data_IF_526153054331
#
_entry.id   IF_526153054331
#
_cell.length_a   1.000
_cell.length_b   1.000
_cell.length_c   1.000
_cell.angle_alpha   90.00
_cell.angle_beta   90.00
_cell.angle_gamma   90.00
#
_symmetry.space_group_name_H-M   'P 1'
#
loop_
_entity.id
_entity.type
_entity.pdbx_description
1 polymer ?
#
# COMPACT_ATOMS: atom_id res chain seq x y z
N UNK A 1 73.46 -6.06 -23.89
CA UNK A 1 72.02 -6.29 -23.13
C UNK A 1 71.16 -7.19 -23.40
N UNK A 2 70.97 -8.25 -22.55
CA UNK A 2 69.88 -9.28 -22.83
C UNK A 2 68.60 -9.23 -21.87
N UNK A 3 67.69 -9.82 -22.22
CA UNK A 3 66.14 -9.28 -22.08
C UNK A 3 66.03 -10.46 -20.59
N UNK A 4 65.15 -9.09 -19.69
CA UNK A 4 64.75 -10.05 -18.56
C UNK A 4 63.31 -10.50 -18.51
N UNK A 5 62.81 -11.56 -18.86
CA UNK A 5 61.13 -12.07 -18.81
C UNK A 5 60.31 -12.83 -17.93
N UNK A 6 60.02 -12.16 -17.18
CA UNK A 6 59.18 -12.58 -15.98
C UNK A 6 57.67 -11.71 -15.69
N UNK A 7 56.90 -12.08 -16.66
CA UNK A 7 55.40 -10.84 -16.63
C UNK A 7 55.01 -12.68 -16.43
N UNK A 8 54.52 -13.12 -15.08
CA UNK A 8 53.57 -13.97 -14.28
C UNK A 8 52.48 -13.64 -14.09
N UNK A 9 51.70 -13.42 -15.20
CA UNK A 9 50.51 -13.14 -15.21
C UNK A 9 49.35 -14.90 -14.05
N UNK A 10 49.40 -14.34 -13.22
CA UNK A 10 48.78 -15.40 -12.10
C UNK A 10 47.31 -15.29 -12.01
N UNK A 11 46.49 -15.61 -13.28
CA UNK A 11 45.48 -16.10 -12.94
C UNK A 11 44.64 -17.29 -12.11
N UNK A 12 44.58 -16.65 -10.74
CA UNK A 12 43.77 -17.78 -9.53
C UNK A 12 42.78 -17.62 -10.15
N UNK A 13 42.49 -19.05 -10.95
CA UNK A 13 41.24 -19.17 -11.34
C UNK A 13 40.55 -19.99 -9.79
N UNK A 14 39.71 -18.93 -8.97
CA UNK A 14 38.96 -19.40 -8.30
C UNK A 14 37.74 -20.02 -8.62
N UNK A 15 38.04 -21.41 -8.54
CA UNK A 15 36.75 -22.82 -8.65
C UNK A 15 35.79 -21.75 -7.35
N UNK A 16 34.91 -20.99 -7.71
CA UNK A 16 33.62 -20.33 -7.07
C UNK A 16 32.52 -21.99 -7.31
N UNK A 17 33.05 -22.60 -6.24
CA UNK A 17 31.53 -23.88 -6.31
C UNK A 17 30.91 -23.63 -5.56
N UNK A 18 29.96 -22.61 -6.79
CA UNK A 18 28.62 -22.33 -6.34
C UNK A 18 27.69 -23.45 -5.67
N UNK A 19 27.90 -23.92 -4.19
CA UNK A 19 27.10 -24.88 -3.80
C UNK A 19 25.88 -24.13 -3.91
N UNK A 20 25.32 -24.87 -4.36
CA UNK A 20 23.54 -24.64 -4.52
C UNK A 20 23.00 -24.90 -3.03
N UNK A 21 22.49 -23.89 -1.95
CA UNK A 21 22.38 -23.86 -0.79
C UNK A 21 20.97 -24.82 -0.94
N UNK A 22 21.10 -25.65 -0.46
CA UNK A 22 20.05 -26.74 0.16
C UNK A 22 19.04 -25.74 0.51
N UNK A 23 17.70 -25.76 0.15
CA UNK A 23 16.42 -24.86 -0.03
C UNK A 23 15.95 -26.32 1.22
N UNK A 24 15.32 -25.47 2.28
CA UNK A 24 14.70 -26.45 3.57
C UNK A 24 13.41 -25.93 3.93
N UNK A 25 12.34 -26.75 3.97
CA UNK A 25 10.93 -26.34 4.50
C UNK A 25 10.76 -26.47 6.54
N UNK A 26 10.86 -25.75 6.94
CA UNK A 26 10.88 -25.52 7.90
C UNK A 26 8.98 -25.58 9.45
N UNK A 27 8.90 -26.38 9.50
CA UNK A 27 7.63 -25.92 10.52
C UNK A 27 7.65 -25.83 12.20
N UNK A 28 7.35 -24.61 12.04
CA UNK A 28 7.28 -23.55 13.21
C UNK A 28 6.85 -23.98 14.26
N UNK A 29 5.76 -25.88 14.41
CA UNK A 29 5.62 -26.58 15.08
C UNK A 29 6.74 -27.90 15.31
N UNK A 30 7.36 -28.08 14.45
CA UNK A 30 8.81 -28.57 14.86
C UNK A 30 9.77 -28.29 16.00
N UNK A 31 10.01 -29.67 17.28
CA UNK A 31 11.40 -28.84 17.25
C UNK A 31 12.58 -28.38 16.53
N UNK A 32 13.32 -27.63 17.08
CA UNK A 32 13.63 -26.54 18.57
C UNK A 32 12.37 -25.51 18.30
N UNK A 33 11.53 -25.18 17.69
CA UNK A 33 10.64 -23.88 17.53
C UNK A 33 9.66 -23.99 18.29
N UNK A 34 8.97 -25.52 18.28
CA UNK A 34 7.36 -25.97 19.15
C UNK A 34 7.05 -24.80 19.15
N UNK A 35 6.35 -24.17 18.04
CA UNK A 35 5.01 -23.26 18.52
C UNK A 35 3.35 -24.28 18.34
N UNK A 36 3.03 -23.60 19.24
CA UNK A 36 1.78 -24.14 19.50
C UNK A 36 0.10 -24.06 18.80
N UNK A 37 0.14 -22.96 18.08
CA UNK A 37 -0.82 -22.79 17.40
C UNK A 37 -2.42 -22.56 18.29
N UNK A 38 -2.74 -22.62 19.12
CA UNK A 38 -3.64 -22.71 20.09
C UNK A 38 -4.61 -21.23 20.55
N UNK A 39 -4.15 -20.17 20.31
CA UNK A 39 -4.93 -18.96 20.44
C UNK A 39 -4.47 -18.31 21.85
N UNK A 40 -3.58 -19.12 22.55
CA UNK A 40 -3.33 -19.00 24.28
C UNK A 40 -2.10 -18.78 24.29
N UNK A 41 -1.36 -19.65 24.08
CA UNK A 41 0.19 -19.75 24.01
C UNK A 41 1.23 -18.39 23.32
N UNK A 42 1.80 -17.41 23.51
CA UNK A 42 3.04 -16.57 23.52
C UNK A 42 3.89 -17.43 22.51
N UNK A 43 3.90 -17.27 21.03
CA UNK A 43 4.56 -17.95 19.95
C UNK A 43 5.48 -16.88 20.11
N UNK A 44 5.56 -15.64 20.75
CA UNK A 44 6.90 -15.26 19.84
C UNK A 44 8.30 -15.48 19.97
N UNK A 45 8.64 -16.52 21.06
CA UNK A 45 9.79 -16.54 21.59
C UNK A 45 10.49 -17.90 20.33
N UNK A 46 9.44 -18.60 19.86
CA UNK A 46 9.11 -19.53 18.51
C UNK A 46 9.72 -18.66 17.39
N UNK A 47 8.48 -17.60 17.60
CA UNK A 47 9.13 -17.09 15.67
C UNK A 47 10.31 -15.88 15.55
N UNK A 48 10.99 -15.93 16.57
CA UNK A 48 12.24 -15.20 17.17
C UNK A 48 13.01 -16.22 17.01
N UNK A 49 13.64 -17.40 16.94
CA UNK A 49 14.45 -18.52 16.79
C UNK A 49 14.05 -19.02 16.05
N UNK A 50 12.93 -18.78 15.01
CA UNK A 50 13.01 -19.63 13.29
C UNK A 50 13.57 -18.51 12.99
N UNK A 51 13.77 -16.93 12.49
CA UNK A 51 13.95 -16.35 11.82
C UNK A 51 15.63 -16.52 11.99
N UNK A 52 15.85 -16.64 13.64
CA UNK A 52 17.18 -16.39 13.52
C UNK A 52 18.44 -17.78 13.10
N UNK A 53 17.69 -18.54 12.60
CA UNK A 53 18.16 -19.80 11.64
C UNK A 53 17.89 -19.76 10.02
N UNK A 54 16.55 -19.54 10.13
CA UNK A 54 16.41 -19.38 8.65
C UNK A 54 17.15 -18.92 7.92
N UNK A 55 17.91 -19.28 6.82
CA UNK A 55 18.84 -18.98 5.91
C UNK A 55 17.93 -18.50 4.23
N UNK A 56 19.05 -18.32 3.66
CA UNK A 56 18.16 -17.30 2.36
C UNK A 56 17.87 -18.85 1.53
N UNK A 57 16.48 -18.82 0.92
CA UNK A 57 15.70 -20.04 0.19
C UNK A 57 15.09 -20.99 1.30
N UNK A 58 15.79 -20.49 2.24
CA UNK A 58 14.21 -21.21 3.07
C UNK A 58 12.80 -21.45 2.52
N UNK A 59 12.00 -22.17 3.31
CA UNK A 59 10.92 -21.50 3.49
C UNK A 59 10.65 -21.72 5.59
N UNK A 60 9.85 -20.86 5.88
CA UNK A 60 8.94 -21.24 7.09
C UNK A 60 7.72 -21.36 7.01
N UNK A 61 7.13 -22.77 6.83
CA UNK A 61 5.79 -23.46 7.38
C UNK A 61 5.29 -22.81 8.37
N UNK A 62 4.21 -22.33 8.27
CA UNK A 62 3.14 -21.74 9.21
C UNK A 62 1.87 -22.70 9.34
N UNK A 63 1.60 -23.80 9.54
CA UNK A 63 0.59 -24.80 9.26
C UNK A 63 -0.40 -24.13 10.10
N UNK A 64 -2.04 -24.68 10.01
CA UNK A 64 -3.22 -24.49 10.67
C UNK A 64 -2.97 -24.14 12.35
N UNK A 65 -3.52 -23.18 12.52
CA UNK A 65 -3.78 -22.72 13.65
C UNK A 65 -3.47 -21.30 14.53
N UNK A 66 -3.95 -20.73 15.20
CA UNK A 66 -4.29 -19.61 16.03
C UNK A 66 -2.75 -19.45 16.68
N UNK A 67 -1.68 -18.50 16.48
CA UNK A 67 -0.49 -18.44 16.90
C UNK A 67 -0.83 -16.68 17.63
N UNK A 68 -0.79 -16.92 18.76
CA UNK A 68 -0.95 -15.65 19.45
C UNK A 68 0.28 -14.97 19.44
N UNK A 69 1.20 -14.12 19.24
CA UNK A 69 2.17 -13.32 19.09
C UNK A 69 2.07 -12.04 20.58
N UNK A 70 2.53 -12.03 21.57
CA UNK A 70 3.00 -10.66 22.31
C UNK A 70 3.80 -9.84 22.05
N UNK A 71 3.48 -8.68 21.13
CA UNK A 71 4.46 -8.10 20.85
C UNK A 71 5.52 -6.91 21.65
N UNK A 72 6.42 -6.71 21.79
CA UNK A 72 7.84 -5.98 22.52
C UNK A 72 7.80 -5.01 21.72
N UNK A 73 8.68 -3.92 22.59
CA UNK A 73 9.18 -2.99 22.13
C UNK A 73 10.37 -3.54 20.78
N UNK A 74 10.40 -4.12 20.35
CA UNK A 74 11.52 -4.13 19.28
C UNK A 74 10.55 -5.63 18.40
N UNK A 75 10.39 -5.13 17.12
CA UNK A 75 9.84 -6.03 15.95
C UNK A 75 10.66 -7.18 15.37
N UNK A 76 9.82 -8.69 15.49
CA UNK A 76 10.81 -9.65 14.66
C UNK A 76 11.22 -9.39 13.47
N UNK A 77 11.89 -9.97 12.96
CA UNK A 77 13.47 -9.45 11.75
C UNK A 77 13.37 -10.67 11.09
N UNK A 78 12.94 -10.84 9.66
CA UNK A 78 12.90 -11.55 8.85
C UNK A 78 14.14 -11.50 7.86
N UNK A 79 14.80 -12.74 8.28
CA UNK A 79 16.17 -12.89 7.29
C UNK A 79 15.73 -12.40 5.76
N UNK A 80 16.62 -12.11 4.97
CA UNK A 80 16.52 -12.18 3.50
C UNK A 80 16.66 -13.30 2.29
N UNK A 81 15.68 -13.49 1.65
CA UNK A 81 15.87 -13.89 0.78
C UNK A 81 14.47 -15.76 1.64
N UNK A 82 13.73 -14.96 2.46
CA UNK A 82 12.99 -16.11 2.77
C UNK A 82 11.67 -16.43 1.89
N UNK A 83 11.02 -17.71 2.38
CA UNK A 83 9.54 -17.21 2.18
C UNK A 83 8.88 -17.91 3.43
N UNK A 84 7.83 -17.30 4.13
CA UNK A 84 6.98 -17.69 4.50
C UNK A 84 5.55 -17.77 4.21
N UNK A 85 5.39 -19.04 4.89
CA UNK A 85 3.78 -19.49 3.79
C UNK A 85 3.26 -20.46 5.00
N UNK A 86 1.72 -19.68 4.99
CA UNK A 86 0.76 -20.50 5.73
C UNK A 86 -0.55 -21.07 4.30
N UNK A 87 -1.20 -21.22 4.89
CA UNK A 87 -3.20 -21.52 4.60
C UNK A 87 -4.25 -20.58 4.65
N UNK A 88 -3.75 -19.50 4.65
CA UNK A 88 -4.83 -18.15 4.47
C UNK A 88 -5.46 -17.96 5.99
N UNK A 89 -6.62 -18.42 5.95
CA UNK A 89 -7.22 -17.71 7.11
C UNK A 89 -7.42 -19.17 8.19
N UNK A 90 -6.72 -20.13 7.99
CA UNK A 90 -6.18 -21.32 8.71
C UNK A 90 -4.92 -20.91 9.38
N UNK A 91 -3.95 -20.22 8.88
CA UNK A 91 -2.77 -19.78 9.24
C UNK A 91 -2.36 -18.59 10.46
N UNK A 92 -3.33 -17.92 11.09
CA UNK A 92 -3.78 -16.90 11.56
C UNK A 92 -2.58 -16.28 12.83
N UNK A 93 -1.94 -15.39 12.71
CA UNK A 93 -1.42 -14.60 13.63
C UNK A 93 -2.27 -13.57 14.40
N UNK A 94 -2.17 -13.96 15.93
CA UNK A 94 -3.46 -12.74 16.58
C UNK A 94 -2.34 -11.96 17.56
N UNK A 95 -1.96 -10.82 17.08
CA UNK A 95 -1.26 -10.09 17.61
C UNK A 95 -1.30 -9.32 18.97
N UNK A 96 -0.84 -9.64 20.07
CA UNK A 96 -0.99 -8.77 21.63
C UNK A 96 0.01 -7.60 21.98
N UNK A 97 0.39 -6.89 22.94
CA UNK A 97 1.01 -6.39 22.92
C UNK A 97 1.74 -6.60 24.71
N UNK A 98 2.81 -6.55 25.09
CA UNK A 98 3.38 -6.62 26.66
C UNK A 98 3.14 -5.37 27.24
N UNK A 99 3.13 -4.50 26.32
CA UNK A 99 2.76 -2.64 26.83
C UNK A 99 1.58 -2.11 27.22
N UNK A 100 1.60 -0.94 27.61
CA UNK A 100 0.04 -0.66 27.76
C UNK A 100 -0.12 -0.01 26.70
N UNK A 101 -1.66 0.14 26.27
CA UNK A 101 -2.36 0.80 25.48
C UNK A 101 -2.04 2.08 24.42
N UNK A 102 -1.10 2.40 24.98
CA UNK A 102 -0.23 4.05 23.80
C UNK A 102 1.08 3.22 23.32
N UNK A 103 1.54 2.09 24.01
CA UNK A 103 2.76 2.09 24.03
C UNK A 103 2.90 1.14 22.30
N UNK A 104 3.58 2.20 21.57
CA UNK A 104 3.77 1.70 19.88
C UNK A 104 3.93 0.46 19.49
N UNK A 105 3.70 -0.46 18.90
CA UNK A 105 4.46 -1.79 18.34
C UNK A 105 4.68 -2.14 17.09
N UNK A 106 5.83 -2.97 16.97
CA UNK A 106 5.87 -3.52 15.52
C UNK A 106 5.81 -4.46 15.44
N UNK A 107 5.30 -5.10 14.43
CA UNK A 107 5.42 -6.61 14.49
C UNK A 107 6.41 -7.18 13.23
N UNK A 108 6.61 -7.07 11.99
CA UNK A 108 7.62 -8.03 11.07
C UNK A 108 7.95 -6.46 10.79
N UNK A 109 9.38 -6.49 10.77
CA UNK A 109 10.65 -6.01 9.77
C UNK A 109 11.18 -7.13 8.60
N UNK A 110 10.55 -6.52 7.75
CA UNK A 110 11.22 -7.48 6.65
C UNK A 110 12.29 -7.11 5.89
N UNK A 111 13.12 -8.05 5.07
CA UNK A 111 14.67 -7.49 4.75
C UNK A 111 14.59 -7.84 2.86
N UNK A 112 15.19 -7.66 1.99
CA UNK A 112 15.04 -8.22 1.21
C UNK A 112 14.60 -9.45 0.54
N UNK A 113 14.07 -9.99 -0.80
CA UNK A 113 14.23 -11.22 -1.41
C UNK A 113 13.23 -11.71 -0.63
N UNK A 114 12.17 -11.38 0.53
CA UNK A 114 10.88 -12.09 1.41
C UNK A 114 9.81 -12.19 0.85
N UNK A 115 9.02 -13.36 0.58
CA UNK A 115 7.98 -13.81 0.06
C UNK A 115 7.28 -14.06 1.54
N UNK A 116 5.89 -13.11 1.47
CA UNK A 116 4.89 -13.79 3.08
C UNK A 116 3.57 -14.32 1.95
N UNK A 117 3.15 -15.20 2.23
CA UNK A 117 2.38 -16.03 1.64
C UNK A 117 1.61 -16.52 2.22
N UNK A 118 0.00 -16.53 2.11
CA UNK A 118 -1.16 -17.07 2.92
C UNK A 118 -1.34 -16.82 4.34
N UNK A 119 -1.09 -16.00 4.67
CA UNK A 119 -1.23 -15.73 6.54
C UNK A 119 -2.21 -14.71 6.26
N UNK A 120 -2.79 -14.90 7.91
CA UNK A 120 -3.80 -14.00 8.26
C UNK A 120 -2.85 -13.15 9.58
N UNK A 121 -2.99 -11.87 9.15
CA UNK A 121 -2.74 -11.12 10.57
C UNK A 121 -3.52 -10.18 11.70
N UNK A 122 -3.83 -10.34 12.33
CA UNK A 122 -4.72 -9.96 13.13
C UNK A 122 -4.55 -9.35 14.68
N UNK A 123 -4.76 -7.51 14.68
CA UNK A 123 -4.66 -7.21 15.84
C UNK A 123 -5.59 -7.94 16.62
N UNK A 124 -5.80 -8.04 17.93
CA UNK A 124 -6.18 -8.97 18.92
C UNK A 124 -6.04 -7.87 20.40
N UNK A 125 -5.83 -7.01 20.40
CA UNK A 125 -5.64 -6.36 21.56
C UNK A 125 -5.41 -4.68 20.97
N UNK A 126 -6.15 -3.82 21.76
CA UNK A 126 -5.92 -2.59 21.51
C UNK A 126 -4.43 -1.60 21.83
N UNK A 127 -3.19 -1.19 20.99
CA UNK A 127 -2.57 -0.76 21.42
C UNK A 127 -2.42 -0.56 19.93
N UNK A 128 -1.28 0.86 19.66
CA UNK A 128 -0.48 1.35 18.71
C UNK A 128 0.30 0.36 17.91
N UNK A 129 -0.30 0.55 16.27
CA UNK A 129 1.07 -0.68 15.80
C UNK A 129 1.10 -0.42 13.98
N UNK A 130 2.32 -1.00 13.88
CA UNK A 130 2.72 -1.10 12.79
C UNK A 130 2.95 -2.31 12.27
N UNK A 131 1.95 -3.27 11.40
CA UNK A 131 2.48 -4.61 11.01
C UNK A 131 3.53 -4.79 10.11
N UNK A 132 3.73 -4.23 9.05
CA UNK A 132 4.54 -4.74 8.36
C UNK A 132 5.55 -3.12 8.15
N UNK A 133 6.96 -3.53 8.85
CA UNK A 133 7.71 -2.43 8.18
C UNK A 133 8.86 -2.79 7.18
N UNK A 134 8.68 -1.98 6.46
CA UNK A 134 10.09 -1.94 5.11
C UNK A 134 10.84 -0.68 5.61
N UNK A 135 12.12 -1.29 5.95
CA UNK A 135 12.92 -0.13 6.91
C UNK A 135 14.59 -0.60 6.22
N UNK A 136 15.26 0.42 6.07
CA UNK A 136 16.78 0.06 5.31
C UNK A 136 16.74 0.43 4.01
N UNK A 137 17.58 -0.40 3.38
CA UNK A 137 17.73 -0.71 1.61
C UNK A 137 17.50 -2.15 1.65
N UNK A 138 16.06 -2.15 1.11
CA UNK A 138 14.96 -3.48 0.45
C UNK A 138 14.74 -3.35 -1.04
N UNK A 139 14.91 -5.15 -1.29
CA UNK A 139 14.13 -5.12 -2.90
C UNK A 139 13.55 -6.21 -2.79
N UNK A 140 12.67 -6.41 -3.71
CA UNK A 140 12.29 -7.75 -4.07
C UNK A 140 11.76 -8.16 -2.91
N UNK A 141 10.50 -7.58 -2.13
CA UNK A 141 9.28 -8.30 -1.43
C UNK A 141 7.95 -8.41 -2.14
N UNK A 142 7.42 -9.90 -2.01
CA UNK A 142 6.10 -10.14 -2.02
C UNK A 142 5.85 -10.14 -1.08
N UNK A 143 4.09 -9.59 -0.69
CA UNK A 143 3.05 -10.38 0.11
C UNK A 143 2.16 -10.59 -1.03
N UNK A 144 1.43 -11.85 -0.99
CA UNK A 144 0.93 -12.35 -1.66
C UNK A 144 -0.50 -13.31 -0.75
N UNK A 145 -1.43 -13.54 -1.57
CA UNK A 145 -2.65 -14.58 -0.90
C UNK A 145 -2.84 -14.00 0.63
N UNK A 146 -2.32 -13.15 1.49
CA UNK A 146 -2.66 -12.56 3.13
C UNK A 146 -3.79 -11.33 3.25
N UNK A 147 -4.21 -11.93 4.40
CA UNK A 147 -4.73 -11.25 5.26
C UNK A 147 -4.77 -10.04 6.50
N UNK A 148 -5.10 -9.07 5.99
CA UNK A 148 -4.44 -8.23 7.26
C UNK A 148 -6.06 -7.47 7.87
N UNK A 149 -5.85 -7.88 9.47
CA UNK A 149 -7.31 -7.16 9.89
C UNK A 149 -7.14 -6.46 11.04
N UNK A 150 -6.74 -4.44 10.74
CA UNK A 150 -6.24 -3.81 11.96
C UNK A 150 -7.37 -3.74 13.16
N UNK A 151 -8.83 -4.33 12.86
CA UNK A 151 -9.84 -4.85 13.96
C UNK A 151 -9.85 -3.12 14.67
N UNK A 152 -9.52 -1.64 13.71
CA UNK A 152 -9.65 -0.43 14.57
C UNK A 152 -11.35 -0.46 14.83
N UNK A 153 -12.25 -1.08 13.94
CA UNK A 153 -13.91 -1.36 14.48
C UNK A 153 -14.15 -1.30 15.83
N UNK A 154 -13.21 -2.26 16.70
CA UNK A 154 -13.25 -3.02 17.80
C UNK A 154 -12.46 -2.06 18.80
N UNK A 155 -10.73 -1.66 18.35
CA UNK A 155 -10.36 -1.25 19.13
C UNK A 155 -9.75 0.42 18.23
N UNK A 156 -10.87 1.28 18.55
CA UNK A 156 -10.77 2.71 18.19
C UNK A 156 -9.93 3.62 18.16
N UNK A 157 -9.47 3.38 19.52
CA UNK A 157 -8.59 4.69 20.51
C UNK A 157 -6.99 4.27 20.03
N UNK A 158 -6.38 3.47 19.39
CA UNK A 158 -5.27 2.84 18.73
C UNK A 158 -5.08 2.74 17.67
N UNK A 159 -3.75 3.45 16.41
CA UNK A 159 -3.81 3.19 15.33
C UNK A 159 -3.55 1.49 15.02
N UNK A 160 -3.73 1.07 13.53
CA UNK A 160 -3.15 0.25 13.50
C UNK A 160 -2.97 0.23 11.77
N UNK A 161 -1.56 0.43 11.52
CA UNK A 161 -1.55 0.30 10.21
C UNK A 161 -0.87 -1.39 9.43
N UNK A 162 -1.21 -1.43 7.93
CA UNK A 162 -0.83 -2.44 7.71
C UNK A 162 0.47 -2.41 6.98
N UNK A 163 1.22 -1.46 6.32
CA UNK A 163 2.10 -1.54 5.71
C UNK A 163 2.99 -0.22 6.19
N UNK A 164 4.44 0.06 6.31
CA UNK A 164 4.87 1.25 6.28
C UNK A 164 6.10 1.19 5.70
N UNK A 165 6.22 2.49 4.70
CA UNK A 165 7.48 2.81 3.83
C UNK A 165 8.24 3.73 4.36
N UNK A 166 9.31 3.69 3.35
CA UNK A 166 10.14 5.53 3.35
C UNK A 166 11.03 5.59 4.18
N UNK A 167 11.57 4.55 5.51
CA UNK A 167 12.61 4.58 5.99
C UNK A 167 14.03 4.09 5.84
N UNK A 168 14.22 4.85 4.39
CA UNK A 168 15.46 3.69 3.84
C UNK A 168 14.57 3.90 2.02
N UNK A 169 15.41 2.84 1.45
CA UNK A 169 14.98 2.55 -0.17
C UNK A 169 14.46 1.51 -0.57
N UNK A 170 13.21 1.32 -1.12
CA UNK A 170 12.60 0.09 -1.41
C UNK A 170 12.60 0.24 -2.60
N UNK A 171 13.05 -1.02 -3.33
CA UNK A 171 13.32 -1.36 -4.99
C UNK A 171 11.73 -2.98 -4.88
N UNK A 172 10.61 -2.54 -5.86
CA UNK A 172 10.30 -4.50 -6.15
C UNK A 172 9.21 -4.61 -5.11
N UNK A 173 8.25 -4.29 -4.76
CA UNK A 173 7.27 -4.34 -3.64
C UNK A 173 6.22 -5.21 -4.71
N UNK A 174 5.41 -6.37 -4.83
CA UNK A 174 4.46 -6.81 -5.05
C UNK A 174 3.96 -7.00 -3.35
N UNK A 175 1.94 -6.47 -4.04
CA UNK A 175 1.57 -6.47 -3.16
C UNK A 175 -0.18 -7.41 -3.69
N UNK A 176 -0.38 -8.49 -3.59
CA UNK A 176 -0.96 -9.77 -4.86
C UNK A 176 -2.23 -9.95 -3.92
N UNK A 177 -3.42 -10.05 -4.18
CA UNK A 177 -4.38 -10.99 -3.76
C UNK A 177 -4.41 -10.92 -1.98
N UNK A 178 -4.11 -9.19 -1.85
CA UNK A 178 -4.22 -9.16 -0.29
C UNK A 178 -6.04 -8.82 -0.09
N UNK A 179 -6.32 -9.56 1.15
CA UNK A 179 -7.06 -8.25 2.02
C UNK A 179 -6.62 -6.96 3.06
N UNK A 180 -6.90 -6.38 2.99
CA UNK A 180 -6.41 -5.13 4.10
C UNK A 180 -8.04 -4.40 4.43
N UNK A 181 -8.08 -4.78 6.16
CA UNK A 181 -9.44 -4.24 6.43
C UNK A 181 -9.62 -3.79 7.77
N UNK A 182 -10.33 -3.01 8.27
CA UNK A 182 -10.33 -2.41 9.14
C UNK A 182 -8.82 -2.00 10.00
N UNK A 183 -7.86 -1.38 9.13
CA UNK A 183 -6.79 -0.98 9.45
C UNK A 183 -7.07 1.10 9.53
N UNK A 184 -5.92 1.91 10.04
CA UNK A 184 -6.02 3.32 10.06
C UNK A 184 -5.59 3.44 8.49
N UNK A 185 -4.53 2.87 8.02
CA UNK A 185 -3.59 3.12 6.30
C UNK A 185 -3.17 1.51 6.19
N UNK A 186 -4.04 1.02 5.06
CA UNK A 186 -3.39 -0.30 4.16
C UNK A 186 -2.03 0.00 4.30
N UNK A 187 -2.08 1.39 3.10
CA UNK A 187 -0.15 1.29 2.94
C UNK A 187 0.25 3.15 3.40
N UNK A 188 1.03 3.49 3.94
CA UNK A 188 1.52 5.12 4.45
C UNK A 188 3.15 5.02 4.15
N UNK A 189 3.11 6.19 3.86
CA UNK A 189 4.84 6.98 4.54
C UNK A 189 4.70 8.03 5.15
N UNK A 190 5.60 7.91 6.30
CA UNK A 190 5.27 9.00 7.25
C UNK A 190 6.46 10.38 6.45
N UNK A 191 5.60 11.45 6.80
CA UNK A 191 5.62 12.67 6.26
C UNK A 191 7.30 13.57 6.35
N UNK A 192 7.87 12.68 7.63
CA UNK A 192 9.25 12.86 7.34
C UNK A 192 10.46 11.82 6.88
N UNK A 193 9.58 10.89 6.00
CA UNK A 193 10.62 10.10 5.30
C UNK A 193 11.32 10.76 4.10
N UNK A 194 12.40 10.18 3.83
CA UNK A 194 13.72 10.96 3.04
C UNK A 194 13.74 9.47 2.18
N UNK A 195 13.53 8.35 2.23
CA UNK A 195 13.63 6.69 1.47
C UNK A 195 13.03 7.19 0.18
N UNK A 196 14.14 6.64 -1.00
CA UNK A 196 13.02 6.12 -2.20
C UNK A 196 12.32 4.85 -2.36
N UNK A 197 11.30 5.13 -3.06
CA UNK A 197 10.27 3.98 -3.52
C UNK A 197 10.14 3.92 -4.50
N UNK A 198 10.76 2.62 -5.25
CA UNK A 198 10.72 2.37 -6.70
C UNK A 198 9.90 0.77 -6.77
N UNK A 199 8.93 1.12 -8.17
CA UNK A 199 8.20 -0.42 -8.22
C UNK A 199 7.46 -1.06 -7.61
N UNK A 200 6.82 -0.43 -7.29
CA UNK A 200 5.38 -0.69 -6.67
C UNK A 200 4.59 -1.51 -7.26
N UNK A 201 4.19 -2.41 -7.34
CA UNK A 201 2.84 -3.10 -7.70
C UNK A 201 1.99 -3.92 -6.87
N UNK A 202 -0.05 -3.28 -6.85
CA UNK A 202 -0.65 -3.89 -6.23
C UNK A 202 -1.70 -4.33 -6.83
N UNK A 203 -1.53 -5.70 -7.06
CA UNK A 203 -3.02 -6.53 -7.92
C UNK A 203 -3.97 -7.01 -6.82
N UNK A 204 -5.30 -7.28 -7.39
CA UNK A 204 -6.18 -8.17 -7.43
C UNK A 204 -6.41 -8.54 -6.00
N UNK A 205 -6.26 -6.69 -5.09
CA UNK A 205 -6.14 -6.65 -3.66
C UNK A 205 -7.71 -6.18 -3.90
N UNK A 206 -7.68 -6.42 -2.33
CA UNK A 206 -9.33 -5.81 -1.61
C UNK A 206 -8.74 -4.83 -0.43
N UNK A 207 -9.25 -3.54 -0.12
CA UNK A 207 -8.92 -2.77 0.65
C UNK A 207 -10.69 -2.53 1.28
N UNK A 208 -10.78 -2.49 2.54
CA UNK A 208 -12.26 -2.24 3.51
C UNK A 208 -12.25 -1.61 4.23
N UNK A 209 -13.01 -0.59 4.68
CA UNK A 209 -13.50 -0.34 5.98
C UNK A 209 -12.64 0.69 6.86
N UNK A 210 -11.07 0.93 6.24
CA UNK A 210 -10.02 1.30 6.50
C UNK A 210 -10.50 2.81 7.17
N UNK A 211 -9.49 3.06 8.00
CA UNK A 211 -10.25 4.71 8.72
C UNK A 211 -9.03 5.86 8.54
N UNK A 212 -8.28 5.65 7.48
CA UNK A 212 -7.09 7.01 6.68
C UNK A 212 -7.24 6.31 4.95
N UNK A 213 -6.16 6.40 4.33
CA UNK A 213 -6.12 6.30 3.28
C UNK A 213 -6.03 4.83 3.05
N UNK A 214 -6.46 3.78 2.28
CA UNK A 214 -5.70 2.46 1.72
C UNK A 214 -4.91 2.61 1.47
N UNK A 215 -3.89 3.08 0.23
CA UNK A 215 -3.01 3.37 -0.24
C UNK A 215 -2.21 5.07 -0.49
N UNK A 216 -1.55 5.16 0.27
CA UNK A 216 -1.00 6.43 0.79
C UNK A 216 0.40 6.60 0.16
N UNK A 217 0.49 6.77 -0.88
CA UNK A 217 1.97 7.05 -1.78
C UNK A 217 2.35 8.90 -1.59
N UNK A 218 3.24 8.79 -0.14
CA UNK A 218 3.03 10.48 -0.17
C UNK A 218 4.56 10.56 0.43
N UNK A 219 5.49 11.09 -0.39
CA UNK A 219 6.96 11.44 0.00
C UNK A 219 7.35 12.69 0.09
N UNK A 220 6.78 13.54 0.32
CA UNK A 220 6.90 15.77 -0.05
C UNK A 220 8.46 15.41 0.30
N UNK A 221 9.39 14.92 1.02
CA UNK A 221 11.12 15.14 1.21
C UNK A 221 11.61 13.61 0.33
N UNK A 222 10.66 12.82 -0.34
CA UNK A 222 11.65 11.67 -0.89
C UNK A 222 10.96 11.52 -2.45
N UNK A 223 11.60 10.28 -3.38
CA UNK A 223 11.29 10.51 -4.42
C UNK A 223 10.50 8.87 -4.34
N UNK A 224 9.67 9.17 -5.10
CA UNK A 224 8.33 7.89 -5.51
C UNK A 224 8.74 7.54 -6.75
N UNK A 225 8.76 6.56 -7.85
CA UNK A 225 8.43 6.44 -8.66
C UNK A 225 7.79 4.94 -9.21
N UNK A 226 7.46 4.40 -10.75
CA UNK A 226 7.11 3.45 -11.29
C UNK A 226 6.03 2.84 -10.21
N UNK A 227 4.77 3.41 -9.97
CA UNK A 227 3.93 2.95 -8.86
C UNK A 227 2.68 2.07 -9.55
N UNK A 228 2.44 1.05 -9.87
CA UNK A 228 0.93 0.62 -10.64
C UNK A 228 0.16 0.51 -9.33
N UNK A 229 -0.96 0.45 -9.59
CA UNK A 229 -2.50 -0.09 -8.64
C UNK A 229 -3.32 -0.63 -9.83
N UNK A 230 -4.02 -1.76 -9.38
CA UNK A 230 -4.45 -2.40 -10.86
C UNK A 230 -5.40 -3.66 -10.61
N UNK A 231 -6.39 -3.60 -10.77
CA UNK A 231 -7.15 -4.94 -11.00
C UNK A 231 -8.10 -5.12 -9.90
N UNK A 232 -8.08 -3.94 -8.35
CA UNK A 232 -8.23 -4.03 -7.00
C UNK A 232 -9.38 -3.50 -6.73
N UNK A 233 -10.09 -3.89 -5.74
CA UNK A 233 -11.15 -3.03 -5.33
C UNK A 233 -10.68 -2.43 -3.72
N UNK A 234 -11.89 -1.08 -3.52
CA UNK A 234 -11.34 -0.31 -2.30
C UNK A 234 -13.12 0.09 -2.14
N UNK A 235 -13.41 -0.20 -0.86
CA UNK A 235 -15.07 -0.18 -0.19
C UNK A 235 -14.95 0.78 1.30
N UNK A 236 -15.32 1.37 1.21
CA UNK A 236 -16.54 1.68 2.33
C UNK A 236 -15.38 2.08 3.62
N UNK A 237 -14.37 2.85 2.94
CA UNK A 237 -13.45 3.98 3.98
C UNK A 237 -14.25 4.60 4.67
N UNK A 238 -13.98 4.61 6.35
CA UNK A 238 -14.45 5.15 7.23
C UNK A 238 -13.91 6.38 7.50
N UNK A 239 -12.98 7.00 6.48
CA UNK A 239 -12.02 8.13 6.95
C UNK A 239 -13.19 9.73 6.73
N UNK A 240 -12.99 10.33 7.58
CA UNK A 240 -13.97 11.48 7.70
C UNK A 240 -13.01 13.17 7.98
N UNK A 241 -11.70 12.60 7.25
CA UNK A 241 -11.04 13.82 7.26
C UNK A 241 -10.38 14.70 5.99
N UNK A 242 -10.40 15.39 5.73
CA UNK A 242 -10.53 16.47 4.36
C UNK A 242 -8.55 16.11 3.89
N UNK A 243 -8.18 15.31 5.04
CA UNK A 243 -5.80 14.90 4.78
C UNK A 243 -6.13 13.64 4.48
N UNK A 244 -6.89 12.74 4.62
CA UNK A 244 -6.30 11.10 4.56
C UNK A 244 -7.92 10.29 3.74
N UNK A 245 -7.98 9.67 3.57
CA UNK A 245 -9.48 8.61 3.80
C UNK A 245 -9.51 8.21 1.82
N UNK A 246 -8.31 8.33 1.05
CA UNK A 246 -8.17 8.18 -0.31
C UNK A 246 -8.46 6.56 -0.66
N UNK A 247 -8.41 6.15 -1.48
CA UNK A 247 -8.81 4.66 -2.40
C UNK A 247 -6.99 4.73 -2.60
N UNK A 248 -6.90 5.25 -3.45
CA UNK A 248 -5.32 6.03 -3.42
C UNK A 248 -4.64 7.28 -3.84
N UNK A 249 -3.81 7.68 -3.13
CA UNK A 249 -3.26 8.81 -3.27
C UNK A 249 -1.80 8.69 -3.57
N UNK A 250 -1.32 9.86 -4.11
CA UNK A 250 -0.42 9.87 -5.08
C UNK A 250 0.47 11.52 -4.69
N UNK A 251 1.21 11.85 -3.64
CA UNK A 251 1.63 13.09 -3.31
C UNK A 251 3.55 12.95 -3.91
N UNK A 252 4.30 13.58 -4.96
CA UNK A 252 5.00 13.38 -5.16
C UNK A 252 5.59 12.43 -6.14
N UNK A 253 5.14 11.94 -6.69
CA UNK A 253 5.34 10.43 -7.74
C UNK A 253 5.45 10.42 -8.93
N UNK A 254 6.33 9.65 -9.47
CA UNK A 254 6.91 10.19 -10.65
C UNK A 254 6.42 8.48 -11.26
N UNK A 255 5.48 8.52 -12.71
CA UNK A 255 5.23 7.78 -13.54
C UNK A 255 4.08 6.80 -12.20
N UNK A 256 2.89 7.32 -11.83
CA UNK A 256 2.19 6.33 -11.24
C UNK A 256 0.80 6.46 -12.03
N UNK A 257 0.14 4.66 -12.05
CA UNK A 257 -0.85 4.56 -12.74
C UNK A 257 -2.09 3.81 -11.95
N UNK A 258 -3.18 4.34 -11.93
CA UNK A 258 -4.50 3.43 -10.98
C UNK A 258 -5.55 3.30 -12.36
N UNK A 259 -5.27 1.49 -12.31
CA UNK A 259 -6.03 1.14 -13.62
C UNK A 259 -7.31 -0.37 -13.32
N UNK A 260 -8.63 -0.05 -13.63
CA UNK A 260 -9.14 -0.99 -13.87
C UNK A 260 -9.45 -1.83 -12.32
N UNK A 261 -9.94 -0.59 -11.75
CA UNK A 261 -10.28 -0.72 -10.41
C UNK A 261 -11.54 -0.38 -9.87
N UNK A 262 -12.12 -1.00 -8.96
CA UNK A 262 -13.90 -0.60 -8.51
C UNK A 262 -13.67 0.14 -7.05
N UNK A 263 -13.30 1.20 -7.23
CA UNK A 263 -13.92 2.11 -5.92
C UNK A 263 -15.23 2.34 -5.20
N UNK A 264 -15.50 2.02 -4.00
CA UNK A 264 -16.90 2.42 -3.68
C UNK A 264 -16.93 2.80 -2.11
N UNK A 265 -18.06 3.76 -2.30
CA UNK A 265 -18.01 4.60 -1.05
C UNK A 265 -17.27 5.47 -0.24
N UNK A 266 -16.73 6.25 -0.55
CA UNK A 266 -15.39 7.04 0.06
C UNK A 266 -16.03 8.33 0.33
N UNK A 267 -15.85 8.83 1.46
CA UNK A 267 -15.71 10.10 2.53
C UNK A 267 -15.10 11.09 1.73
N UNK A 268 -13.61 11.03 1.65
CA UNK A 268 -12.98 11.91 0.86
C UNK A 268 -13.10 11.24 -0.63
N UNK A 269 -12.03 12.16 -1.56
CA UNK A 269 -11.42 11.79 -2.73
C UNK A 269 -11.54 10.13 -3.19
N UNK A 270 -11.87 9.69 -4.07
CA UNK A 270 -11.19 8.24 -4.33
C UNK A 270 -10.32 8.22 -4.76
N UNK A 271 -9.53 8.98 -5.82
CA UNK A 271 -8.15 8.88 -6.64
C UNK A 271 -7.60 10.42 -6.29
N UNK A 272 -6.63 10.66 -5.34
CA UNK A 272 -5.86 11.78 -5.09
C UNK A 272 -4.60 12.04 -5.93
N UNK A 273 -4.18 13.06 -6.53
CA UNK A 273 -3.22 13.54 -6.78
C UNK A 273 -2.67 14.85 -6.80
N UNK A 274 -1.37 14.69 -5.88
CA UNK A 274 -0.57 16.14 -5.54
C UNK A 274 1.18 16.54 -4.94
N UNK A 275 1.06 17.57 -4.93
CA UNK A 275 2.66 17.85 -4.50
C UNK A 275 3.22 17.34 -5.68
N UNK A 276 3.58 17.95 -6.60
CA UNK A 276 4.11 18.02 -7.99
C UNK A 276 4.60 16.58 -8.71
N UNK A 277 3.30 15.89 -8.64
CA UNK A 277 3.22 14.18 -8.82
C UNK A 277 3.16 14.42 -10.45
N UNK A 278 4.19 13.63 -11.00
CA UNK A 278 4.39 13.48 -12.64
C UNK A 278 3.80 12.12 -13.50
N UNK A 279 3.38 12.23 -14.96
CA UNK A 279 3.04 11.39 -15.29
C UNK A 279 2.12 10.15 -14.57
N UNK A 280 0.86 10.78 -14.51
CA UNK A 280 0.12 10.06 -13.64
C UNK A 280 -1.23 9.72 -14.44
N UNK A 281 -1.46 8.41 -14.92
CA UNK A 281 -2.42 7.69 -15.28
C UNK A 281 -3.40 7.07 -14.17
N UNK A 282 -4.52 7.84 -14.72
CA UNK A 282 -5.71 7.22 -13.57
C UNK A 282 -6.47 6.46 -14.89
N UNK A 283 -6.52 5.29 -14.98
CA UNK A 283 -7.65 4.70 -16.40
C UNK A 283 -8.34 3.46 -16.34
N UNK A 284 -9.65 3.38 -16.90
CA UNK A 284 -10.59 2.71 -16.81
C UNK A 284 -11.35 2.34 -15.95
N UNK A 285 -11.08 2.96 -14.39
CA UNK A 285 -11.59 2.82 -13.21
C UNK A 285 -12.89 2.69 -12.88
N UNK A 286 -13.49 2.05 -12.30
CA UNK A 286 -15.42 2.12 -12.04
C UNK A 286 -15.11 2.85 -10.49
N UNK A 287 -15.73 4.09 -10.39
CA UNK A 287 -15.80 5.02 -9.25
C UNK A 287 -17.39 4.58 -9.32
N UNK A 288 -17.53 4.41 -7.86
CA UNK A 288 -19.42 4.70 -7.56
C UNK A 288 -19.37 5.09 -6.01
N UNK A 289 -20.10 6.58 -6.07
CA UNK A 289 -19.46 7.29 -4.58
C UNK A 289 -17.76 7.48 -4.46
N UNK A 290 -17.62 9.11 -4.17
CA UNK A 290 -16.45 9.40 -3.42
C UNK A 290 -16.76 10.77 -3.15
N UNK A 291 -16.09 11.53 -2.20
CA UNK A 291 -16.54 12.90 -1.80
C UNK A 291 -17.63 12.77 -1.04
N UNK A 292 -18.07 11.59 -0.27
CA UNK A 292 -19.53 11.53 -0.06
C UNK A 292 -19.51 12.42 1.25
N UNK A 293 -18.76 12.33 2.03
CA UNK A 293 -18.27 13.57 3.18
C UNK A 293 -17.78 14.94 3.02
N UNK A 294 -17.40 15.53 2.04
CA UNK A 294 -16.70 16.51 1.66
C UNK A 294 -16.68 17.07 0.08
N UNK A 295 -16.93 18.39 -0.13
CA UNK A 295 -17.41 18.92 -1.60
C UNK A 295 -16.03 19.26 -2.22
N UNK A 296 -15.15 18.31 -2.47
CA UNK A 296 -13.64 18.42 -3.31
C UNK A 296 -14.31 17.59 -4.42
N UNK A 297 -13.33 16.93 -5.12
CA UNK A 297 -13.34 16.07 -6.29
C UNK A 297 -13.45 14.91 -6.08
N UNK A 298 -13.93 13.69 -6.54
CA UNK A 298 -14.31 12.56 -6.58
C UNK A 298 -12.80 11.76 -6.78
N UNK A 299 -12.15 12.19 -7.83
CA UNK A 299 -10.74 12.55 -9.04
C UNK A 299 -10.19 14.14 -8.19
N UNK A 300 -9.08 14.13 -7.70
CA UNK A 300 -8.56 15.45 -7.44
C UNK A 300 -7.38 15.75 -7.99
N UNK A 301 -6.40 16.56 -8.72
CA UNK A 301 -5.49 16.89 -9.26
C UNK A 301 -5.01 18.37 -8.86
N UNK A 302 -4.32 18.30 -7.90
CA UNK A 302 -3.20 19.36 -7.01
C UNK A 302 -2.18 19.81 -6.86
N UNK A 303 -1.63 21.24 -6.85
CA UNK A 303 -0.82 21.29 -6.26
C UNK A 303 0.22 20.77 -7.16
N UNK A 304 0.60 21.62 -8.49
CA UNK A 304 1.43 21.61 -9.07
C UNK A 304 1.84 20.47 -9.99
N UNK A 305 1.22 19.35 -10.03
CA UNK A 305 0.94 18.08 -10.77
C UNK A 305 1.07 18.40 -12.00
N UNK A 306 1.47 17.48 -13.14
CA UNK A 306 1.75 17.36 -13.96
C UNK A 306 1.74 16.06 -15.30
N UNK A 307 1.19 16.45 -16.38
CA UNK A 307 0.91 15.11 -17.08
C UNK A 307 0.58 14.04 -16.49
N UNK A 308 -0.75 14.88 -16.01
CA UNK A 308 -1.76 13.56 -15.63
C UNK A 308 -2.81 13.44 -16.59
N UNK A 309 -3.20 11.92 -16.72
CA UNK A 309 -4.43 11.57 -17.67
C UNK A 309 -5.33 10.86 -16.62
N UNK A 310 -6.53 11.22 -16.99
CA UNK A 310 -8.24 10.74 -16.68
C UNK A 310 -8.62 10.06 -17.72
N UNK A 311 -8.89 9.36 -18.11
CA UNK A 311 -9.11 8.04 -19.24
C UNK A 311 -10.36 7.05 -18.97
N UNK A 312 -11.17 7.08 -19.99
CA UNK A 312 -11.70 5.91 -19.55
C UNK A 312 -12.69 5.40 -18.34
N UNK A 313 -12.67 6.29 -17.55
CA UNK A 313 -13.38 5.69 -16.04
C UNK A 313 -14.94 5.93 -16.15
N UNK A 314 -15.14 5.11 -15.60
CA UNK A 314 -16.76 5.31 -14.85
C UNK A 314 -17.01 5.96 -13.64
N UNK A 315 -17.48 7.19 -13.47
CA UNK A 315 -17.71 7.75 -12.15
C UNK A 315 -19.08 8.27 -12.24
N UNK A 316 -19.56 7.38 -11.28
CA UNK A 316 -21.10 7.78 -10.62
C UNK A 316 -21.59 8.11 -9.18
N UNK A 317 -21.58 9.38 -9.33
CA UNK A 317 -22.17 10.64 -8.25
C UNK A 317 -23.15 10.52 -8.10
N UNK A 318 -24.20 9.64 -8.54
CA UNK A 318 -25.96 9.99 -8.00
C UNK A 318 -26.27 9.98 -6.62
N UNK A 319 -25.30 9.12 -5.89
CA UNK A 319 -25.25 8.76 -4.39
C UNK A 319 -24.99 10.22 -3.49
N UNK A 320 -24.17 11.39 -4.00
CA UNK A 320 -23.45 12.48 -3.47
C UNK A 320 -24.05 13.55 -3.21
N UNK A 321 -24.65 14.05 -2.16
CA UNK A 321 -24.72 14.94 -1.71
C UNK A 321 -24.18 16.16 -1.01
N UNK A 322 -22.96 16.33 -1.30
CA UNK A 322 -22.23 17.28 -1.07
C UNK A 322 -21.57 18.72 -1.84
N UNK A 323 -22.25 18.27 -3.48
CA UNK A 323 -21.93 19.32 -4.23
C UNK A 323 -20.45 18.69 -4.64
N UNK A 324 -19.78 17.97 -4.73
CA UNK A 324 -18.83 17.65 -5.19
C UNK A 324 -18.73 17.94 -6.73
N UNK A 325 -17.49 18.05 -7.49
CA UNK A 325 -16.76 18.02 -8.65
C UNK A 325 -16.44 16.52 -9.16
N UNK A 326 -16.96 16.06 -10.00
CA UNK A 326 -16.59 14.69 -10.27
C UNK A 326 -14.69 14.53 -10.39
N UNK A 327 -14.13 15.59 -11.16
CA UNK A 327 -13.01 15.76 -11.70
C UNK A 327 -12.99 17.13 -10.94
N UNK A 328 -11.68 17.30 -9.96
CA UNK A 328 -11.46 18.54 -9.90
C UNK A 328 -9.85 18.70 -9.88
N UNK A 329 -9.53 19.87 -10.68
CA UNK A 329 -8.26 20.07 -11.26
C UNK A 329 -8.21 21.40 -10.79
N UNK A 330 -6.79 21.99 -9.85
CA UNK A 330 -6.67 23.24 -9.09
C UNK A 330 -5.47 23.33 -8.12
N UNK A 331 -5.04 24.43 -8.10
CA UNK A 331 -3.86 24.79 -7.09
C UNK A 331 -4.58 24.47 -5.56
N UNK A 332 -3.95 23.91 -4.59
CA UNK A 332 -4.53 23.67 -3.48
C UNK A 332 -4.67 24.90 -2.56
N UNK A 333 -4.54 25.84 -3.03
CA UNK A 333 -4.40 27.17 -2.51
C UNK A 333 -3.47 27.64 -3.07
N UNK A 334 -3.81 29.51 -2.91
CA UNK A 334 -2.88 30.44 -3.51
C UNK A 334 -1.27 30.92 -3.17
N UNK A 335 -0.97 30.27 -2.72
CA UNK A 335 0.96 29.62 -2.40
C UNK A 335 1.71 28.90 -3.78
N UNK A 336 0.31 27.81 -4.08
CA UNK A 336 0.36 26.80 -4.99
C UNK A 336 0.44 26.69 -6.47
N UNK A 337 1.19 26.53 -7.27
CA UNK A 337 1.13 26.61 -8.62
C UNK A 337 0.31 25.23 -8.96
N UNK A 338 -0.39 26.00 -10.34
CA UNK A 338 -1.89 25.15 -10.98
C UNK A 338 -0.67 23.88 -10.95
N UNK A 339 -1.94 22.58 -11.33
CA UNK A 339 -1.44 20.91 -12.25
C UNK A 339 -0.86 21.93 -13.37
N UNK A 340 -0.28 21.37 -14.08
CA UNK A 340 -0.71 21.62 -15.67
C UNK A 340 -0.40 19.84 -16.62
N UNK A 341 -0.86 20.37 -17.93
CA UNK A 341 -1.04 19.14 -18.58
C UNK A 341 -1.95 17.52 -18.77
N UNK A 342 -2.74 18.12 -17.67
CA UNK A 342 -3.95 17.14 -17.39
C UNK A 342 -4.73 17.45 -18.34
N UNK A 343 -4.90 16.08 -18.66
CA UNK A 343 -5.97 15.48 -19.74
C UNK A 343 -7.02 14.71 -19.28
N UNK A 344 -8.35 14.95 -19.91
CA UNK A 344 -9.58 14.37 -18.96
C UNK A 344 -10.45 13.83 -20.48
N UNK A 345 -10.42 12.51 -20.68
CA UNK A 345 -10.82 12.03 -22.11
C UNK A 345 -11.77 10.85 -21.49
N UNK A 346 -12.76 11.09 -22.44
CA UNK A 346 -13.67 9.05 -22.96
C UNK A 346 -13.98 8.77 -21.26
N UNK A 347 -14.12 9.66 -20.47
CA UNK A 347 -14.87 9.13 -19.33
C UNK A 347 -16.74 9.32 -19.47
N UNK A 348 -16.97 8.16 -18.55
CA UNK A 348 -18.48 8.26 -18.64
C UNK A 348 -18.69 8.57 -16.65
N UNK A 349 -19.41 10.18 -17.25
CA UNK A 349 -19.57 11.12 -15.87
C UNK A 349 -21.61 10.84 -15.51
N UNK A 350 -21.78 9.95 -14.59
CA UNK A 350 -22.91 10.13 -14.08
C UNK A 350 -22.87 11.22 -13.24
N UNK A 351 -23.40 12.51 -13.07
CA UNK A 351 -24.07 13.60 -12.07
C UNK A 351 -24.87 12.93 -11.04
N UNK A 352 -24.65 13.34 -9.72
CA UNK A 352 -26.07 13.41 -9.05
C UNK A 352 -26.40 14.50 -9.20
N UNK A 353 -27.75 14.70 -8.42
CA UNK A 353 -28.34 16.29 -8.21
C UNK A 353 -27.65 17.77 -8.11
N UNK A 354 -26.64 17.25 -7.35
CA UNK A 354 -25.80 18.68 -6.71
C UNK A 354 -24.75 18.34 -6.72
N UNK A 355 -24.40 17.52 -7.85
CA UNK A 355 -22.63 17.60 -8.25
C UNK A 355 -22.59 18.62 -9.18
N UNK A 356 -21.31 18.81 -9.58
CA UNK A 356 -20.55 19.30 -10.54
C UNK A 356 -19.73 18.29 -11.51
N UNK A 357 -19.99 18.56 -12.62
CA UNK A 357 -19.31 17.59 -13.59
C UNK A 357 -17.51 17.87 -13.94
N UNK A 358 -17.46 19.09 -14.06
CA UNK A 358 -15.29 19.01 -13.75
C UNK A 358 -15.28 20.39 -13.42
N UNK A 359 -14.06 20.56 -13.25
CA UNK A 359 -13.17 22.14 -12.83
C UNK A 359 -11.99 22.14 -12.87
N UNK A 360 -11.33 22.62 -14.25
CA UNK A 360 -10.22 22.42 -14.86
C UNK A 360 -9.70 23.62 -14.44
N UNK A 361 -9.09 24.61 -13.79
CA UNK A 361 -8.49 25.67 -13.61
C UNK A 361 -7.91 25.91 -15.03
N UNK A 362 -8.03 27.53 -15.51
CA UNK A 362 -6.87 27.81 -16.92
C UNK A 362 -5.77 27.45 -16.39
N UNK A 363 -5.33 27.16 -17.97
CA UNK A 363 -3.92 26.64 -17.58
C UNK A 363 -3.91 25.21 -17.54
N UNK A 364 -4.66 24.62 -16.53
CA UNK A 364 -4.25 23.02 -16.21
C UNK A 364 -3.55 22.21 -17.21
N UNK A 365 -4.76 22.31 -18.56
CA UNK A 365 -4.77 21.51 -19.44
C UNK A 365 -5.48 21.77 -20.65
N UNK A 366 -5.98 21.55 -21.43
CA UNK A 366 -6.87 21.48 -22.86
C UNK A 366 -8.65 21.70 -22.45
N UNK A 367 -9.40 21.34 -22.80
CA UNK A 367 -10.91 21.40 -22.38
C UNK A 367 -10.77 19.72 -22.46
N UNK A 368 -12.03 19.12 -21.79
CA UNK A 368 -12.16 17.63 -21.43
C UNK A 368 -12.69 17.76 -22.96
N UNK A 369 -12.39 16.12 -23.63
CA UNK A 369 -12.85 15.60 -24.90
C UNK A 369 -13.31 14.39 -25.03
N UNK A 370 -14.26 13.95 -25.24
CA UNK A 370 -14.67 12.39 -25.84
C UNK A 370 -15.55 12.14 -24.43
N UNK A 371 -15.79 12.90 -23.90
CA UNK A 371 -16.84 12.53 -22.08
C UNK A 371 -18.24 12.76 -22.28
N UNK A 372 -18.64 11.12 -22.07
CA UNK A 372 -19.93 11.26 -21.80
C UNK A 372 -20.47 11.32 -20.41
N UNK A 373 -21.78 12.91 -20.38
CA UNK A 373 -21.98 13.36 -19.64
C UNK A 373 -23.74 13.00 -19.52
N UNK A 374 -23.75 11.90 -17.97
CA UNK A 374 -25.21 11.84 -17.84
C UNK A 374 -25.94 12.39 -16.64
N UNK A 375 -26.85 13.52 -16.72
CA UNK A 375 -27.45 14.55 -15.73
C UNK A 375 -28.64 13.58 -15.90
N UNK A 376 -28.97 13.68 -14.11
CA UNK A 376 -30.14 12.85 -14.18
C UNK A 376 -31.31 14.01 -14.62
N UNK A 377 -32.82 13.44 -15.50
CA UNK A 377 -33.38 14.16 -15.70
C UNK A 377 -33.68 14.92 -14.00
N UNK A 378 -33.90 16.47 -13.84
CA UNK A 378 -34.65 16.89 -12.77
C UNK A 378 -36.27 16.26 -12.95
N UNK A 379 -36.51 15.96 -11.60
CA UNK A 379 -38.08 15.48 -11.58
C UNK A 379 -38.80 16.62 -11.62
N UNK A 380 -39.77 17.06 -12.52
CA UNK A 380 -40.37 18.19 -12.63
C UNK A 380 -41.16 18.20 -11.24
N UNK A 381 -40.73 18.98 -10.52
CA UNK A 381 -41.57 18.79 -9.14
C UNK A 381 -43.13 19.90 -9.31
#
# INVERSE_FOLDING_TARGET
MPANPKLWLMIVLSLVTIRSAKSEVIDIRTAPYSAVGDGETDNRQAFAKVFAALQPNDTLLIPPGDYRISLTKSPLRVPPGVTIWGQGDNSRLLLTSDGDRRDHREFLRLASDVVLDGITLERDQEFPAVLLSMFGEISNVTLQNCRINGNAARFPQAYCHAIQLGVGDLKNLAIKSMTIQDCFYGLFQANGATGGVDGVVVEYSRFERNRASDLEFNSPNGKMQNIVVRDSQFRDNQCNSASAGFAVGFANVTHGRVENCDIRNYGSEALHVEDRSTNIELVGNTIIGGSLTQPNGVIMVVNHSQGVSIDRNFIDARANTNRPHLILVTAGGSSFANPTEVSVANNILVNGPTTKTWYLQPGSGPEPTGNEVITPKTAVK
#
